data_IF_670955660520
#
_entry.id   IF_670955660520
#
_cell.length_a   1.000
_cell.length_b   1.000
_cell.length_c   1.000
_cell.angle_alpha   90.00
_cell.angle_beta   90.00
_cell.angle_gamma   90.00
#
_symmetry.space_group_name_H-M   'P 1'
#
loop_
_entity.id
_entity.type
_entity.pdbx_description
1 polymer ?
#
# COMPACT_ATOMS: atom_id res chain seq x y z
N UNK A 1 7.44 -29.69 -9.23
CA UNK A 1 6.72 -28.64 -9.29
C UNK A 1 7.11 -27.43 -10.01
N UNK A 2 6.07 -27.72 -11.24
CA UNK A 2 6.52 -26.79 -11.86
C UNK A 2 5.21 -25.82 -12.33
N UNK A 3 4.02 -25.91 -11.50
CA UNK A 3 3.03 -25.63 -11.90
C UNK A 3 3.46 -23.70 -11.44
N UNK A 4 3.44 -24.10 -10.23
CA UNK A 4 4.00 -22.12 -9.65
C UNK A 4 4.95 -21.34 -10.44
N UNK A 5 5.90 -22.33 -10.89
CA UNK A 5 6.96 -21.02 -11.63
C UNK A 5 6.03 -20.95 -13.33
N UNK A 6 5.68 -21.67 -13.87
CA UNK A 6 4.62 -21.39 -14.92
C UNK A 6 3.51 -19.99 -14.58
N UNK A 7 3.11 -19.89 -13.60
CA UNK A 7 2.38 -18.90 -13.47
C UNK A 7 3.00 -17.56 -12.95
N UNK A 8 3.80 -17.72 -12.10
CA UNK A 8 4.75 -16.46 -12.04
C UNK A 8 5.24 -15.99 -13.47
N UNK A 9 5.43 -16.71 -14.45
CA UNK A 9 6.51 -16.42 -15.58
C UNK A 9 5.55 -15.44 -16.46
N UNK A 10 4.85 -15.76 -16.02
CA UNK A 10 3.50 -14.73 -17.52
C UNK A 10 2.53 -13.59 -16.73
N UNK A 11 2.92 -13.85 -15.72
CA UNK A 11 1.86 -12.66 -14.49
C UNK A 11 2.73 -11.38 -14.80
N UNK A 12 3.67 -10.73 -15.42
CA UNK A 12 3.94 -9.76 -15.71
C UNK A 12 3.43 -8.47 -15.63
N UNK A 13 1.55 -8.22 -14.99
CA UNK A 13 0.93 -7.03 -14.27
C UNK A 13 0.78 -7.37 -13.01
N UNK A 14 0.49 -5.94 -12.35
CA UNK A 14 -0.46 -6.08 -11.35
C UNK A 14 -1.70 -6.44 -11.12
N UNK A 15 -2.30 -6.62 -12.19
CA UNK A 15 -3.64 -6.86 -12.17
C UNK A 15 -3.84 -8.87 -12.42
N UNK A 16 -2.80 -9.38 -12.30
CA UNK A 16 -2.49 -10.99 -12.45
C UNK A 16 -2.28 -11.34 -11.60
N UNK A 17 -1.51 -10.63 -10.23
CA UNK A 17 -1.27 -10.68 -9.05
C UNK A 17 -2.32 -10.42 -8.41
N UNK A 18 -2.93 -9.32 -8.24
CA UNK A 18 -4.49 -9.13 -7.82
C UNK A 18 -5.42 -10.69 -8.33
N UNK A 19 -5.31 -10.83 -9.42
CA UNK A 19 -6.24 -12.28 -9.52
C UNK A 19 -6.07 -13.47 -8.95
N UNK A 20 -4.35 -13.72 -8.77
CA UNK A 20 -4.09 -15.06 -8.31
C UNK A 20 -4.16 -14.99 -6.55
N UNK A 21 -4.03 -13.93 -5.79
CA UNK A 21 -4.48 -13.40 -4.43
C UNK A 21 -5.84 -13.82 -4.06
N UNK A 22 -6.58 -13.31 -5.48
CA UNK A 22 -7.99 -13.65 -5.29
C UNK A 22 -8.53 -14.89 -5.41
N UNK A 23 -7.86 -15.69 -6.50
CA UNK A 23 -8.27 -16.92 -6.66
C UNK A 23 -7.98 -17.89 -5.43
N UNK A 24 -6.31 -17.89 -5.07
CA UNK A 24 -6.06 -18.52 -3.59
C UNK A 24 -7.19 -18.40 -2.06
N UNK A 25 -6.99 -16.76 -2.08
CA UNK A 25 -8.57 -16.69 -1.10
C UNK A 25 -9.38 -17.94 -1.30
N UNK A 26 -10.18 -17.86 -2.38
CA UNK A 26 -11.27 -18.23 -2.46
C UNK A 26 -11.19 -20.05 -2.20
N UNK A 27 -10.00 -20.37 -2.71
CA UNK A 27 -9.50 -21.98 -2.41
C UNK A 27 -9.57 -21.92 -1.07
N UNK A 28 -8.68 -21.14 -0.32
CA UNK A 28 -8.58 -21.23 1.25
C UNK A 28 -9.99 -21.40 2.37
N UNK A 29 -10.94 -20.10 1.30
CA UNK A 29 -12.31 -20.03 2.06
C UNK A 29 -12.70 -21.43 2.27
N UNK A 30 -12.78 -22.43 0.71
CA UNK A 30 -13.20 -23.74 0.53
C UNK A 30 -12.77 -24.80 1.54
N UNK A 31 -11.39 -24.34 1.62
CA UNK A 31 -10.70 -25.32 2.99
C UNK A 31 -10.85 -25.34 4.43
N UNK A 32 -11.93 -23.88 4.46
CA UNK A 32 -12.18 -23.61 5.99
C UNK A 32 -10.80 -23.14 6.81
N UNK A 33 -9.87 -22.66 5.66
CA UNK A 33 -8.46 -22.01 6.73
C UNK A 33 -8.75 -20.75 7.61
N UNK A 34 -8.12 -20.69 8.42
CA UNK A 34 -8.19 -19.48 9.65
C UNK A 34 -7.85 -18.18 8.89
N UNK A 35 -8.60 -16.75 9.23
CA UNK A 35 -8.11 -15.86 8.68
C UNK A 35 -6.81 -15.19 8.77
N UNK A 36 -6.15 -15.60 9.79
CA UNK A 36 -4.97 -15.26 10.21
C UNK A 36 -3.85 -16.09 9.33
N UNK A 37 -4.02 -17.14 9.15
CA UNK A 37 -3.39 -18.24 8.39
C UNK A 37 -3.38 -16.71 6.53
N UNK A 38 -4.33 -17.20 6.17
CA UNK A 38 -5.10 -16.16 5.04
C UNK A 38 -4.18 -14.86 5.22
N UNK A 39 -4.33 -13.93 6.23
CA UNK A 39 -3.74 -12.73 6.05
C UNK A 39 -1.71 -13.29 6.01
N UNK A 40 -1.60 -13.58 6.69
CA UNK A 40 0.15 -14.45 6.44
C UNK A 40 0.43 -14.55 5.53
N UNK A 41 -0.17 -15.63 4.38
CA UNK A 41 0.30 -15.63 3.31
C UNK A 41 0.03 -14.56 2.44
N UNK A 42 -1.18 -13.78 2.45
CA UNK A 42 -1.14 -12.94 1.41
C UNK A 42 0.47 -11.38 2.16
N UNK A 43 0.58 -11.46 2.80
CA UNK A 43 1.44 -10.41 3.71
C UNK A 43 2.73 -11.20 2.97
N UNK A 44 2.93 -12.32 3.28
CA UNK A 44 4.53 -13.40 2.71
C UNK A 44 4.72 -13.59 1.19
N UNK A 45 2.89 -13.24 0.12
CA UNK A 45 2.87 -12.88 -1.12
C UNK A 45 3.29 -11.62 -1.72
N UNK A 46 3.08 -10.56 -0.79
CA UNK A 46 3.26 -9.23 -1.37
C UNK A 46 4.43 -9.17 -1.34
N UNK A 47 5.24 -9.42 -0.12
CA UNK A 47 6.47 -8.87 0.34
C UNK A 47 7.34 -10.05 -0.95
N UNK A 48 7.13 -10.84 -1.13
CA UNK A 48 7.64 -11.85 -2.20
C UNK A 48 7.67 -11.41 -3.41
N UNK A 49 6.61 -11.01 -3.82
CA UNK A 49 6.06 -10.09 -5.20
C UNK A 49 6.69 -8.94 -5.21
N UNK A 50 7.15 -7.67 -4.55
CA UNK A 50 7.87 -6.66 -4.02
C UNK A 50 9.12 -7.21 -4.30
N UNK A 51 9.67 -7.96 -3.73
CA UNK A 51 10.97 -8.75 -4.15
C UNK A 51 11.74 -8.64 -5.38
N UNK A 52 10.92 -9.72 -5.95
CA UNK A 52 10.78 -10.68 -7.09
C UNK A 52 10.59 -9.80 -8.17
N UNK A 53 9.86 -9.21 -7.91
CA UNK A 53 9.35 -8.73 -9.48
C UNK A 53 9.34 -7.06 -9.42
N UNK A 54 9.64 -6.44 -8.16
CA UNK A 54 10.18 -4.72 -8.41
C UNK A 54 12.02 -4.92 -8.41
N UNK A 55 12.43 -4.35 -9.93
CA UNK A 55 13.75 -4.00 -9.84
C UNK A 55 14.53 -3.06 -8.50
N UNK A 56 15.24 -3.36 -7.91
CA UNK A 56 15.80 -2.56 -6.83
C UNK A 56 15.52 -1.14 -6.70
N UNK A 57 15.83 -0.48 -7.92
CA UNK A 57 15.79 0.48 -8.65
C UNK A 57 14.30 1.50 -8.31
N UNK A 58 13.38 0.35 -8.95
CA UNK A 58 12.36 1.16 -8.21
C UNK A 58 11.52 0.96 -6.76
N UNK A 59 12.36 0.34 -6.26
CA UNK A 59 12.32 0.34 -4.91
C UNK A 59 12.85 1.30 -3.91
N UNK A 60 13.80 1.93 -4.61
CA UNK A 60 14.20 2.88 -3.99
C UNK A 60 13.78 3.95 -4.38
N UNK A 61 13.17 4.13 -5.75
CA UNK A 61 12.29 5.12 -6.22
C UNK A 61 11.31 5.31 -4.84
N UNK A 62 10.30 4.44 -5.00
CA UNK A 62 9.11 4.49 -4.18
C UNK A 62 9.85 5.22 -2.61
N UNK A 63 10.56 4.44 -2.10
CA UNK A 63 11.07 5.00 -1.29
C UNK A 63 11.55 6.74 -0.92
N UNK A 64 11.96 6.95 -1.80
CA UNK A 64 12.38 8.39 -1.46
C UNK A 64 11.36 9.11 -2.34
N UNK A 65 10.28 8.36 -3.07
CA UNK A 65 9.37 8.92 -3.00
C UNK A 65 8.14 9.18 -1.88
N UNK A 66 7.89 8.54 -1.34
CA UNK A 66 7.41 8.17 0.43
C UNK A 66 7.91 9.53 1.32
N UNK A 67 9.24 9.44 1.40
CA UNK A 67 10.04 9.82 2.26
C UNK A 67 9.84 11.59 2.00
N UNK A 68 9.68 11.60 0.58
CA UNK A 68 9.35 13.11 -0.04
C UNK A 68 8.01 13.37 -0.52
N UNK A 69 7.05 13.26 0.35
CA UNK A 69 5.64 12.94 -0.15
C UNK A 69 5.20 14.13 -0.06
N UNK A 70 4.50 15.31 -0.75
CA UNK A 70 3.75 16.33 -0.71
C UNK A 70 2.79 16.23 -1.50
N UNK A 71 1.29 17.16 -1.51
CA UNK A 71 1.22 17.77 -1.85
C UNK A 71 0.98 19.17 -3.15
N UNK A 72 1.05 18.74 -4.26
CA UNK A 72 1.74 19.80 -4.84
C UNK A 72 0.15 20.58 -5.40
N UNK A 73 0.14 21.93 -6.01
CA UNK A 73 -0.80 22.97 -6.28
C UNK A 73 -1.74 22.47 -7.08
N UNK A 74 -1.69 21.50 -8.26
CA UNK A 74 -2.22 20.51 -8.96
C UNK A 74 -3.12 19.75 -8.75
N UNK A 75 -2.75 18.94 -7.36
CA UNK A 75 -3.40 17.52 -6.82
C UNK A 75 -4.27 18.03 -5.86
N UNK A 76 -5.68 17.50 -5.99
CA UNK A 76 -6.68 17.76 -4.57
C UNK A 76 -5.74 16.52 -3.85
N UNK A 77 -6.62 16.91 -2.51
CA UNK A 77 -6.47 16.06 -1.43
C UNK A 77 -6.99 14.59 -1.31
N UNK A 78 -7.78 13.94 -1.94
CA UNK A 78 -7.83 12.47 -2.59
C UNK A 78 -7.26 12.26 -3.19
N UNK A 79 -6.47 12.75 -4.21
CA UNK A 79 -5.41 12.28 -5.34
C UNK A 79 -3.94 11.85 -4.47
N UNK A 80 -3.70 13.00 -3.66
CA UNK A 80 -2.72 12.92 -2.69
C UNK A 80 -2.83 11.62 -1.72
N UNK A 81 -3.66 11.69 -1.01
CA UNK A 81 -4.32 10.53 -0.49
C UNK A 81 -4.39 9.26 -0.81
N UNK A 82 -4.66 8.82 -2.30
CA UNK A 82 -4.68 7.55 -3.30
C UNK A 82 -3.33 7.38 -3.32
N UNK A 83 -2.44 8.54 -3.55
CA UNK A 83 -1.21 8.51 -3.67
C UNK A 83 -0.08 8.01 -2.58
N UNK A 84 -0.97 8.73 -1.70
CA UNK A 84 0.13 8.05 -0.60
C UNK A 84 -0.06 6.74 -0.07
N UNK A 85 -1.92 6.46 0.39
CA UNK A 85 -1.97 5.09 0.46
C UNK A 85 -1.43 4.04 -0.34
N UNK A 86 -0.91 4.38 -1.99
CA UNK A 86 -0.43 3.34 -2.31
C UNK A 86 1.07 2.83 -2.40
N UNK A 87 2.00 3.89 -2.15
CA UNK A 87 2.93 4.16 -1.20
C UNK A 87 3.18 3.24 -0.34
N UNK A 88 2.50 3.41 0.83
CA UNK A 88 2.45 2.84 1.94
C UNK A 88 1.89 1.14 1.80
N UNK A 89 0.94 1.01 1.23
CA UNK A 89 0.68 -0.42 0.66
C UNK A 89 2.20 -0.79 0.00
N UNK A 90 2.84 -0.28 -1.25
CA UNK A 90 4.26 -1.27 -1.33
C UNK A 90 5.14 -1.00 -0.28
N UNK A 91 4.91 -0.08 0.55
CA UNK A 91 6.14 -0.27 1.49
C UNK A 91 6.05 -0.87 2.39
N UNK A 92 4.40 -0.84 3.19
CA UNK A 92 4.63 -2.34 4.27
C UNK A 92 5.42 -1.80 5.45
N UNK A 93 5.99 -2.87 6.11
CA UNK A 93 7.07 -2.34 7.33
C UNK A 93 7.72 -1.32 7.32
N UNK A 94 8.39 -1.24 5.41
CA UNK A 94 9.37 -0.11 5.37
C UNK A 94 8.56 1.39 5.48
N UNK A 95 7.41 1.56 5.31
CA UNK A 95 6.52 2.74 5.49
C UNK A 95 6.57 3.67 7.03
N UNK A 96 6.76 2.69 8.06
CA UNK A 96 7.12 2.85 9.23
C UNK A 96 5.74 2.51 9.97
N UNK A 97 5.53 3.44 11.74
CA UNK A 97 4.34 3.08 12.29
C UNK A 97 3.25 3.49 11.90
N UNK A 98 2.13 3.33 12.31
CA UNK A 98 0.91 4.11 11.68
C UNK A 98 0.81 5.33 12.61
N UNK A 99 1.60 5.78 13.21
CA UNK A 99 1.74 6.71 13.83
C UNK A 99 2.74 7.90 12.95
N UNK A 100 3.62 7.20 12.43
CA UNK A 100 4.81 7.97 11.36
C UNK A 100 4.52 8.18 10.10
N UNK A 101 3.57 7.33 10.04
CA UNK A 101 2.40 7.35 8.40
C UNK A 101 1.80 8.73 8.45
N UNK A 102 1.14 8.68 10.11
CA UNK A 102 -0.36 9.83 10.04
C UNK A 102 1.16 11.22 10.02
N UNK A 103 2.35 11.12 10.84
CA UNK A 103 2.64 12.58 10.50
C UNK A 103 3.31 12.75 9.12
N UNK A 104 3.39 11.89 8.20
CA UNK A 104 4.00 12.32 6.80
C UNK A 104 2.79 12.63 6.07
N UNK A 105 1.94 11.69 6.32
CA UNK A 105 0.90 12.70 5.68
C UNK A 105 -0.02 14.06 6.05
N UNK A 106 0.23 14.41 7.29
CA UNK A 106 0.20 15.87 7.66
C UNK A 106 1.29 16.59 7.07
N UNK A 107 2.46 16.07 6.93
CA UNK A 107 3.22 17.41 7.07
C UNK A 107 3.50 17.41 5.27
N UNK A 108 2.62 16.02 4.67
CA UNK A 108 2.25 16.06 3.21
C UNK A 108 1.26 17.07 2.69
N UNK A 109 0.48 17.32 3.35
CA UNK A 109 -0.73 18.00 3.26
C UNK A 109 -0.51 19.62 3.11
N UNK A 110 -0.95 20.02 1.93
CA UNK A 110 -0.54 21.42 1.54
C UNK A 110 -1.28 22.36 2.76
N UNK A 111 -0.85 23.58 3.35
CA UNK A 111 -1.15 23.88 4.43
C UNK A 111 -2.17 24.65 4.46
N UNK A 112 -3.05 25.25 3.54
CA UNK A 112 -4.90 26.26 3.18
C UNK A 112 -5.75 24.59 3.41
N UNK A 113 -5.08 23.61 3.24
CA UNK A 113 -6.39 22.27 3.57
C UNK A 113 -5.85 21.82 4.62
N UNK A 114 -4.73 22.09 5.58
CA UNK A 114 -4.46 21.65 7.27
C UNK A 114 -4.86 22.75 7.86
N UNK A 115 -4.99 24.14 7.27
CA UNK A 115 -5.56 25.28 7.72
C UNK A 115 -7.41 24.62 8.10
N UNK A 116 -8.07 24.07 7.31
CA UNK A 116 -9.33 23.84 7.13
C UNK A 116 -9.26 22.61 7.72
N UNK A 117 -8.69 21.84 7.92
CA UNK A 117 -8.74 20.49 8.58
C UNK A 117 -8.19 21.02 10.16
N UNK A 118 -7.23 21.92 10.56
CA UNK A 118 -7.06 22.13 12.07
C UNK A 118 -8.43 22.63 12.93
N UNK A 119 -9.26 22.94 12.06
CA UNK A 119 -10.64 23.35 13.37
C UNK A 119 -11.16 21.98 13.76
N UNK A 120 -10.95 20.72 13.10
CA UNK A 120 -11.17 19.66 13.95
C UNK A 120 -9.91 18.74 14.27
N UNK A 121 -9.36 18.83 15.30
CA UNK A 121 -8.75 17.76 16.11
C UNK A 121 -8.44 16.06 15.46
N UNK A 122 -7.65 15.91 14.58
CA UNK A 122 -7.40 14.38 14.03
C UNK A 122 -6.80 13.40 15.10
N UNK A 123 -7.17 12.38 15.41
CA UNK A 123 -6.19 11.45 16.02
C UNK A 123 -5.26 10.24 15.33
N UNK A 124 -5.99 10.19 14.39
CA UNK A 124 -5.63 9.06 13.52
C UNK A 124 -6.02 9.52 11.93
N UNK A 125 -5.03 8.60 10.82
CA UNK A 125 -5.60 8.64 9.37
C UNK A 125 -7.02 7.84 9.24
N UNK A 126 -6.66 7.24 9.89
CA UNK A 126 -8.34 6.45 9.77
C UNK A 126 -9.66 7.46 9.68
N UNK A 127 -9.31 8.21 10.24
CA UNK A 127 -10.51 9.61 10.18
C UNK A 127 -10.47 10.79 9.16
N UNK A 128 -9.10 10.84 8.50
CA UNK A 128 -8.82 11.19 7.04
C UNK A 128 -10.01 10.43 5.52
N UNK A 129 -10.39 9.27 6.29
CA UNK A 129 -10.67 8.50 4.73
C UNK A 129 -12.19 9.35 4.78
N UNK A 130 -12.60 9.78 5.57
CA UNK A 130 -14.29 10.40 5.48
C UNK A 130 -14.34 11.63 4.52
N UNK A 131 -13.04 11.83 4.09
CA UNK A 131 -12.77 13.35 2.96
C UNK A 131 -11.77 12.56 1.83
#
# INVERSE_FOLDING_TARGET
>A
DTVLDTVFEKATAPVDAENWISHMEKIFDVMGCEDAFKTRLVADFKKLFFLQFFPRAEQERLKREYHSIRQTNTETSTEFMQRFLRLVGYLEAAAGTEEEQAKNFQWGLHRSTLNHLMCMSYTNVAQAEEW
#
